data_IF_401507672468
#
_entry.id   IF_401507672468
#
_cell.length_a   1.000
_cell.length_b   1.000
_cell.length_c   1.000
_cell.angle_alpha   90.00
_cell.angle_beta   90.00
_cell.angle_gamma   90.00
#
_symmetry.space_group_name_H-M   'P 1'
#
loop_
_entity.id
_entity.type
_entity.pdbx_description
1 polymer ?
#
# COMPACT_ATOMS: atom_id res chain seq x y z
N UNK A 1 58.12 -17.45 9.81
CA UNK A 1 57.09 -17.49 11.27
C UNK A 1 56.53 -16.05 10.73
N UNK A 2 55.54 -15.69 10.03
CA UNK A 2 54.80 -14.09 9.36
C UNK A 2 53.28 -14.86 9.43
N UNK A 3 52.76 -13.56 10.49
CA UNK A 3 51.73 -13.56 11.01
C UNK A 3 51.00 -12.40 9.44
N UNK A 4 50.12 -13.09 8.67
CA UNK A 4 49.35 -12.24 8.08
C UNK A 4 48.18 -11.82 8.87
N UNK A 5 47.68 -10.23 8.86
CA UNK A 5 46.92 -9.61 9.31
C UNK A 5 45.58 -9.51 8.48
N UNK A 6 44.41 -10.15 8.90
CA UNK A 6 43.61 -9.48 7.84
C UNK A 6 42.41 -8.40 8.39
N UNK A 7 42.85 -7.11 7.19
CA UNK A 7 41.84 -6.37 7.60
C UNK A 7 40.50 -6.71 7.56
N UNK A 8 39.98 -6.65 8.46
CA UNK A 8 38.37 -6.15 8.29
C UNK A 8 37.85 -4.76 8.10
N UNK A 9 37.11 -4.54 6.52
CA UNK A 9 36.44 -3.75 6.32
C UNK A 9 35.17 -3.54 6.76
N UNK A 10 35.00 -2.92 7.93
CA UNK A 10 33.68 -2.58 8.24
C UNK A 10 33.06 -2.10 7.28
N UNK A 11 31.66 -2.37 6.44
CA UNK A 11 30.65 -1.75 5.87
C UNK A 11 29.50 -1.07 7.03
N UNK A 12 30.33 0.41 6.83
CA UNK A 12 29.38 1.19 7.58
C UNK A 12 27.67 1.52 6.84
N UNK A 13 26.78 0.71 7.28
CA UNK A 13 25.46 1.21 6.57
C UNK A 13 25.29 2.76 6.99
N UNK A 14 25.34 3.62 5.63
CA UNK A 14 24.86 4.55 5.92
C UNK A 14 22.99 5.00 6.02
N UNK A 15 22.70 4.80 7.17
CA UNK A 15 21.78 5.20 7.78
C UNK A 15 21.36 6.86 7.24
N UNK A 16 21.02 6.99 6.40
CA UNK A 16 20.12 8.60 5.46
C UNK A 16 19.14 9.25 6.98
N UNK A 17 19.31 9.78 7.77
CA UNK A 17 18.26 10.62 8.57
C UNK A 17 17.62 11.18 8.17
N UNK A 18 16.32 11.04 8.10
CA UNK A 18 15.06 11.83 7.49
C UNK A 18 14.95 12.94 8.50
N UNK A 19 15.22 14.08 8.20
CA UNK A 19 15.18 15.23 8.65
C UNK A 19 14.09 15.53 9.83
N UNK A 20 14.17 15.47 11.50
CA UNK A 20 13.40 15.57 11.99
C UNK A 20 13.37 17.12 12.06
N UNK A 21 11.87 17.85 11.31
CA UNK A 21 11.83 19.37 11.10
C UNK A 21 11.14 19.47 12.81
N UNK A 22 11.59 20.46 13.77
CA UNK A 22 10.94 20.68 14.11
C UNK A 22 9.87 21.90 14.12
N UNK A 23 8.85 22.09 14.73
CA UNK A 23 7.49 23.04 14.15
C UNK A 23 8.06 24.53 14.26
N UNK A 24 7.03 24.43 13.23
CA UNK A 24 6.44 25.26 12.02
C UNK A 24 6.40 25.38 10.77
N UNK A 25 4.85 25.30 10.12
CA UNK A 25 4.30 25.33 9.05
C UNK A 25 5.78 24.52 7.71
N UNK A 26 5.32 23.55 7.80
CA UNK A 26 6.06 22.62 6.51
C UNK A 26 4.66 22.53 5.81
N UNK A 27 4.77 22.47 4.58
CA UNK A 27 3.88 22.34 3.58
C UNK A 27 3.53 20.54 4.11
N UNK A 28 2.15 20.64 4.20
CA UNK A 28 1.29 19.21 4.03
C UNK A 28 1.75 18.34 2.86
N UNK A 29 2.84 17.66 3.57
CA UNK A 29 3.46 16.73 1.98
C UNK A 29 2.27 15.82 2.19
N UNK A 30 2.12 15.57 0.57
CA UNK A 30 0.76 14.59 0.19
C UNK A 30 1.75 13.02 -0.01
N UNK A 31 0.49 12.32 0.36
CA UNK A 31 0.66 10.92 0.48
C UNK A 31 -0.05 10.31 -0.34
N UNK A 32 -0.22 9.40 -1.59
CA UNK A 32 -1.05 8.93 -2.49
C UNK A 32 -1.13 7.04 -2.09
N UNK A 33 -1.77 6.52 -1.64
CA UNK A 33 -1.98 5.48 -1.53
C UNK A 33 -2.73 4.59 -3.28
N UNK A 34 -2.16 3.89 -4.36
CA UNK A 34 -2.64 3.78 -5.60
C UNK A 34 -2.75 2.21 -5.49
N UNK A 35 -4.05 1.92 -5.09
CA UNK A 35 -4.12 0.60 -5.19
C UNK A 35 -5.72 0.18 -6.50
N UNK A 36 -5.91 -1.17 -6.53
CA UNK A 36 -7.25 -1.58 -7.42
C UNK A 36 -8.26 -1.46 -7.15
N UNK A 37 -8.36 -2.20 -5.49
CA UNK A 37 -9.62 -2.55 -4.76
C UNK A 37 -10.05 -2.22 -3.73
N UNK A 38 -11.09 -2.35 -3.36
CA UNK A 38 -11.16 -1.54 -1.88
C UNK A 38 -10.70 -2.69 -1.17
N UNK A 39 -10.05 -2.85 0.26
CA UNK A 39 -9.41 -3.80 0.72
C UNK A 39 -7.83 -3.92 0.29
N UNK A 40 -7.15 -3.19 -0.49
CA UNK A 40 -5.94 -3.88 -0.89
C UNK A 40 -5.02 -2.75 0.32
N UNK A 41 -5.55 -1.70 0.46
CA UNK A 41 -4.80 -0.60 1.71
C UNK A 41 -4.62 -1.67 3.01
N UNK A 42 -5.49 -2.38 3.33
CA UNK A 42 -5.21 -3.20 5.01
C UNK A 42 -3.51 -3.38 4.29
N UNK A 43 -3.10 -3.89 3.49
CA UNK A 43 -1.86 -4.22 3.37
C UNK A 43 -0.80 -3.45 3.90
N UNK A 44 -1.29 -2.26 3.67
CA UNK A 44 -0.27 -1.13 4.60
C UNK A 44 -0.79 -0.11 5.03
N UNK A 45 -2.23 -0.79 5.87
CA UNK A 45 -2.96 0.16 6.57
C UNK A 45 -2.57 0.52 7.88
N UNK A 46 -1.61 0.36 8.93
CA UNK A 46 -0.77 0.58 9.79
C UNK A 46 -0.08 2.26 9.54
N UNK A 47 0.65 2.07 8.53
CA UNK A 47 1.54 2.81 7.43
C UNK A 47 0.59 3.90 7.31
N UNK A 48 -0.17 3.67 6.42
CA UNK A 48 -1.01 4.91 6.11
C UNK A 48 -1.83 5.90 7.68
N UNK A 49 -2.24 4.87 8.42
CA UNK A 49 -2.43 6.04 10.01
C UNK A 49 -1.01 6.53 10.10
N UNK A 50 -0.19 6.00 10.42
CA UNK A 50 0.74 6.83 10.65
C UNK A 50 1.31 7.99 9.98
N UNK A 51 1.63 8.01 8.73
CA UNK A 51 1.29 9.09 7.81
C UNK A 51 0.11 10.07 7.66
N UNK A 52 -1.41 10.00 8.08
CA UNK A 52 -1.91 10.37 8.68
C UNK A 52 -1.86 11.02 10.05
N UNK A 53 -1.34 10.27 11.04
CA UNK A 53 -1.05 10.76 12.30
C UNK A 53 -0.29 11.68 11.94
N UNK A 54 1.09 11.65 11.30
CA UNK A 54 2.30 12.52 11.35
C UNK A 54 2.18 13.88 10.54
N UNK A 55 1.03 14.09 10.04
CA UNK A 55 0.10 15.72 9.38
C UNK A 55 0.50 15.58 8.26
N UNK A 56 0.76 14.20 7.10
CA UNK A 56 0.47 13.91 5.83
C UNK A 56 -0.51 13.76 5.46
N UNK A 57 -0.69 14.68 4.17
CA UNK A 57 -2.24 14.46 3.64
C UNK A 57 -2.49 13.73 2.47
N UNK A 58 -2.82 12.30 2.95
CA UNK A 58 -3.37 10.79 2.70
C UNK A 58 -4.19 10.63 1.68
N UNK A 59 -4.06 10.61 0.09
CA UNK A 59 -5.63 10.04 -0.43
C UNK A 59 -5.03 8.52 -0.77
N UNK A 60 -5.84 8.10 -0.53
CA UNK A 60 -6.25 6.76 -1.44
C UNK A 60 -6.71 6.14 -2.69
N UNK A 61 -6.56 5.94 -3.49
CA UNK A 61 -7.06 5.82 -4.62
C UNK A 61 -7.06 4.31 -5.09
N UNK A 62 -8.25 3.87 -5.42
CA UNK A 62 -9.05 2.70 -6.17
C UNK A 62 -9.02 2.81 -7.50
N UNK A 63 -8.48 1.92 -8.02
CA UNK A 63 -8.92 1.80 -9.67
C UNK A 63 -10.07 1.55 -10.06
N UNK A 64 -10.84 0.66 -8.94
CA UNK A 64 -11.36 -0.21 -9.20
C UNK A 64 -12.76 0.37 -8.01
N UNK A 65 -14.04 -0.25 -8.19
CA UNK A 65 -15.13 -0.39 -6.83
C UNK A 65 -15.17 -1.70 -6.23
N UNK A 66 -14.29 -2.62 -7.11
CA UNK A 66 -14.23 -4.34 -6.96
C UNK A 66 -15.93 -4.78 -7.08
N UNK A 67 -16.25 -4.39 -7.57
CA UNK A 67 -17.95 -4.81 -8.48
C UNK A 67 -18.09 -6.39 -9.15
N UNK A 68 -16.73 -6.82 -9.65
CA UNK A 68 -16.83 -8.17 -9.60
C UNK A 68 -16.22 -9.33 -8.38
N UNK A 69 -16.11 -9.20 -7.61
CA UNK A 69 -15.80 -9.54 -6.04
C UNK A 69 -16.37 -9.46 -5.21
N UNK A 70 -17.74 -10.69 -5.19
CA UNK A 70 -18.67 -10.36 -4.20
C UNK A 70 -17.70 -10.99 -2.41
N UNK A 71 -16.97 -11.28 -2.69
CA UNK A 71 -16.19 -11.78 -1.42
C UNK A 71 -16.52 -13.16 -0.37
N UNK A 72 -17.61 -12.52 0.37
CA UNK A 72 -18.18 -13.23 1.70
C UNK A 72 -19.93 -12.85 1.42
N UNK A 73 -20.10 -12.05 0.13
CA UNK A 73 -21.58 -11.62 0.79
C UNK A 73 -22.26 -12.12 -0.55
N UNK A 74 -23.57 -12.24 -0.05
CA UNK A 74 -24.24 -12.01 -1.44
C UNK A 74 -24.92 -11.39 -2.35
N UNK A 75 -24.01 -10.14 -2.41
CA UNK A 75 -24.45 -8.79 -3.42
C UNK A 75 -24.28 -9.70 -4.79
N UNK A 76 -24.84 -9.58 -5.49
CA UNK A 76 -25.03 -9.61 -7.01
C UNK A 76 -23.83 -8.72 -7.85
N UNK A 77 -22.26 -9.17 -8.30
CA UNK A 77 -21.80 -8.38 -9.18
C UNK A 77 -22.45 -7.16 -10.07
N UNK A 78 -21.45 -6.43 -9.85
CA UNK A 78 -22.44 -4.94 -10.66
C UNK A 78 -22.13 -3.86 -9.61
N UNK A 79 -23.39 -2.98 -10.03
CA UNK A 79 -23.49 -1.61 -9.53
C UNK A 79 -23.77 -1.71 -7.95
N UNK A 80 -24.30 -2.71 -7.76
CA UNK A 80 -25.13 -3.01 -6.27
C UNK A 80 -23.96 -3.57 -5.40
N UNK A 81 -22.99 -4.20 -5.71
CA UNK A 81 -21.91 -3.99 -5.22
C UNK A 81 -20.71 -3.27 -5.18
N UNK A 82 -20.76 -2.26 -6.13
CA UNK A 82 -19.77 -1.31 -6.39
C UNK A 82 -19.91 -0.52 -5.02
N UNK A 83 -21.44 0.02 -5.21
CA UNK A 83 -21.74 0.98 -4.02
C UNK A 83 -21.49 0.57 -2.71
N UNK A 84 -21.91 -0.76 -2.46
CA UNK A 84 -20.96 -1.37 -1.31
C UNK A 84 -19.67 -0.96 -1.01
N UNK A 85 -19.37 -1.71 -1.79
CA UNK A 85 -17.68 -1.34 -1.40
C UNK A 85 -17.21 -0.52 -1.66
N UNK A 86 -17.66 0.68 -2.17
CA UNK A 86 -17.38 2.21 -2.15
C UNK A 86 -17.23 2.73 -0.66
N UNK A 87 -18.64 2.37 -0.26
CA UNK A 87 -19.08 2.30 1.46
C UNK A 87 -17.73 1.93 2.02
N UNK A 88 -17.74 0.71 2.13
CA UNK A 88 -16.53 -0.01 2.90
C UNK A 88 -15.18 0.91 2.86
N UNK A 89 -14.97 1.27 1.91
CA UNK A 89 -13.62 2.03 1.16
C UNK A 89 -13.15 3.52 1.84
N UNK A 90 -14.77 3.65 2.07
CA UNK A 90 -14.55 5.69 2.58
C UNK A 90 -14.79 4.99 4.08
N UNK A 91 -15.36 3.97 4.69
CA UNK A 91 -15.32 3.70 6.31
C UNK A 91 -13.54 3.09 6.64
N UNK A 92 -13.24 2.37 5.68
CA UNK A 92 -11.93 1.92 6.43
C UNK A 92 -10.80 3.26 5.76
N UNK A 93 -11.15 4.63 4.64
CA UNK A 93 -10.37 5.31 4.47
C UNK A 93 -10.37 6.15 5.97
N UNK A 94 -11.54 6.69 6.44
CA UNK A 94 -11.91 7.35 7.54
C UNK A 94 -11.48 6.74 8.42
N UNK A 95 -11.34 5.54 8.73
CA UNK A 95 -11.04 5.27 9.78
C UNK A 95 -8.99 5.30 9.92
N UNK A 96 -8.24 5.20 8.93
CA UNK A 96 -7.12 5.05 8.69
C UNK A 96 -6.40 7.08 8.45
N UNK A 97 -7.64 7.86 8.85
CA UNK A 97 -7.40 9.21 8.77
C UNK A 97 -7.10 9.51 7.64
N UNK A 98 -7.37 8.97 6.57
CA UNK A 98 -7.05 9.61 5.04
C UNK A 98 -7.94 10.34 4.74
N UNK A 99 -7.15 11.81 4.35
CA UNK A 99 -7.82 13.00 4.23
C UNK A 99 -8.64 12.59 3.00
N UNK A 100 -9.02 11.83 1.92
CA UNK A 100 -9.64 11.78 0.56
C UNK A 100 -9.22 10.00 0.43
N UNK A 101 -10.75 9.89 -0.03
CA UNK A 101 -10.60 8.08 -0.40
C UNK A 101 -11.50 8.49 -2.08
N UNK A 102 -10.67 8.09 -2.89
CA UNK A 102 -11.53 8.51 -4.27
C UNK A 102 -11.15 7.01 -4.96
N UNK A 103 -12.26 6.49 -6.24
CA UNK A 103 -12.64 5.55 -6.90
C UNK A 103 -12.73 5.64 -8.11
N UNK A 104 -11.91 5.49 -9.15
CA UNK A 104 -11.65 6.32 -10.43
C UNK A 104 -12.95 5.25 -11.64
N UNK A 105 -13.80 4.37 -10.60
CA UNK A 105 -14.99 3.63 -11.36
C UNK A 105 -14.34 2.55 -12.53
N UNK A 106 -13.65 2.27 -12.67
CA UNK A 106 -13.06 1.46 -13.85
C UNK A 106 -13.53 -0.20 -13.61
N UNK A 107 -14.20 -0.64 -14.51
CA UNK A 107 -14.76 -2.64 -13.76
C UNK A 107 -13.44 -3.09 -13.49
N UNK A 108 -13.85 -3.80 -11.85
CA UNK A 108 -12.76 -4.97 -11.95
C UNK A 108 -12.74 -5.85 -12.81
N UNK A 109 -10.98 -6.49 -12.85
CA UNK A 109 -11.40 -7.65 -13.71
C UNK A 109 -10.74 -6.98 -15.28
N UNK A 110 -11.13 -5.42 -15.59
CA UNK A 110 -10.95 -4.99 -16.79
C UNK A 110 -10.19 -4.12 -16.90
N UNK A 111 -8.97 -4.03 -16.13
CA UNK A 111 -8.50 -2.73 -16.47
C UNK A 111 -7.05 -2.62 -17.51
N UNK A 112 -6.99 -3.80 -18.04
CA UNK A 112 -5.93 -4.45 -19.24
C UNK A 112 -6.52 -3.51 -20.30
N UNK A 113 -7.54 -3.32 -20.69
CA UNK A 113 -8.56 -2.61 -21.77
C UNK A 113 -7.79 -0.85 -21.46
N UNK A 114 -8.16 -0.60 -20.62
CA UNK A 114 -7.82 0.67 -19.83
C UNK A 114 -6.26 1.22 -19.88
N UNK A 115 -5.72 0.33 -19.53
CA UNK A 115 -3.77 0.81 -20.01
C UNK A 115 -3.58 0.51 -21.37
N UNK A 116 -4.42 -0.05 -22.33
CA UNK A 116 -4.13 -0.88 -23.78
C UNK A 116 -4.62 0.67 -24.09
N UNK A 117 -5.80 1.67 -24.15
CA UNK A 117 -6.01 3.18 -24.63
C UNK A 117 -5.77 4.08 -23.48
N UNK A 118 -5.05 3.91 -22.93
CA UNK A 118 -4.33 4.83 -21.82
C UNK A 118 -5.21 5.37 -20.79
N UNK A 119 -6.43 5.34 -21.18
CA UNK A 119 -7.64 5.50 -19.57
C UNK A 119 -7.04 5.51 -18.46
N UNK A 120 -6.83 4.44 -18.48
CA UNK A 120 -5.85 4.53 -16.82
C UNK A 120 -4.75 5.24 -16.17
N UNK A 121 -3.83 5.45 -17.07
CA UNK A 121 -2.67 6.41 -16.99
C UNK A 121 -3.42 8.18 -16.52
N UNK A 122 -4.03 8.72 -17.46
CA UNK A 122 -4.71 9.86 -17.78
C UNK A 122 -6.22 9.51 -16.31
N UNK A 123 -6.51 8.78 -15.90
CA UNK A 123 -6.92 8.55 -14.51
C UNK A 123 -5.99 9.03 -13.34
N UNK A 124 -5.30 8.32 -13.43
CA UNK A 124 -4.16 8.26 -12.43
C UNK A 124 -3.69 9.32 -12.01
N UNK A 125 -3.26 9.83 -13.07
CA UNK A 125 -1.77 10.76 -13.15
C UNK A 125 -2.16 11.82 -12.21
N UNK A 126 -3.38 12.92 -11.95
CA UNK A 126 -3.78 13.65 -11.62
C UNK A 126 -3.27 13.52 -10.13
N UNK A 127 -3.36 12.35 -9.28
CA UNK A 127 -3.35 12.23 -8.02
C UNK A 127 -1.91 11.81 -7.68
N UNK A 128 -1.15 11.38 -8.81
CA UNK A 128 -0.13 10.65 -8.24
C UNK A 128 1.05 12.21 -8.74
N UNK A 129 0.73 12.66 -9.09
CA UNK A 129 1.33 13.66 -9.87
C UNK A 129 1.27 15.19 -8.68
N UNK A 130 2.91 15.52 -8.45
CA UNK A 130 2.39 16.59 -6.65
C UNK A 130 2.11 15.74 -5.49
N UNK A 131 2.16 14.29 -5.73
CA UNK A 131 2.90 13.37 -4.03
C UNK A 131 4.14 13.86 -4.13
N UNK A 132 4.32 13.73 -2.79
CA UNK A 132 5.74 13.59 -2.18
C UNK A 132 5.66 12.28 -2.13
N UNK A 133 5.08 11.48 -2.29
CA UNK A 133 5.51 9.59 -2.01
C UNK A 133 3.84 9.24 -2.48
N UNK A 134 4.48 8.36 -3.15
CA UNK A 134 3.15 7.11 -3.57
C UNK A 134 3.42 5.41 -2.95
N UNK A 135 2.21 5.23 -2.72
CA UNK A 135 2.64 3.77 -2.06
C UNK A 135 1.53 2.69 -3.08
N UNK A 136 2.07 2.02 -3.11
CA UNK A 136 1.35 1.03 -4.39
C UNK A 136 2.11 -0.52 -4.19
N UNK A 137 1.46 -1.67 -4.75
CA UNK A 137 1.44 -2.95 -4.72
C UNK A 137 2.76 -2.95 -5.47
N UNK A 138 4.15 -3.96 -5.39
CA UNK A 138 4.77 -4.32 -6.17
C UNK A 138 3.80 -5.17 -7.25
N UNK A 139 5.47 -4.88 -8.68
CA UNK A 139 4.92 -6.15 -9.71
C UNK A 139 4.55 -7.00 -9.63
N UNK A 140 4.48 -8.03 -8.72
CA UNK A 140 4.25 -9.46 -8.25
C UNK A 140 2.19 -8.93 -7.95
N UNK A 141 2.11 -7.52 -7.63
CA UNK A 141 0.89 -7.77 -7.47
C UNK A 141 0.62 -8.91 -6.16
N UNK A 142 1.22 -8.99 -4.94
CA UNK A 142 1.16 -9.26 -3.94
C UNK A 142 1.01 -10.93 -3.88
N UNK A 143 -0.38 -11.48 -4.31
CA UNK A 143 -0.93 -12.99 -4.89
C UNK A 143 -1.28 -12.89 -6.33
N UNK A 144 -0.35 -12.08 -7.10
CA UNK A 144 -0.57 -12.15 -8.23
C UNK A 144 -1.91 -11.47 -9.16
N UNK A 145 -1.88 -10.83 -8.66
CA UNK A 145 -3.69 -10.32 -8.94
C UNK A 145 -3.54 -9.32 -10.22
N UNK A 146 -4.11 -9.82 -11.38
CA UNK A 146 -3.46 -8.52 -12.19
C UNK A 146 -3.49 -7.64 -12.72
N UNK A 147 -4.92 -6.81 -11.79
CA UNK A 147 -5.42 -5.31 -11.34
C UNK A 147 -4.19 -4.63 -11.01
N UNK A 148 -3.86 -5.80 -9.82
CA UNK A 148 -2.58 -4.80 -8.63
C UNK A 148 -1.75 -4.04 -9.64
N UNK A 149 -1.48 -5.62 -10.50
CA UNK A 149 -0.03 -5.67 -11.16
C UNK A 149 0.00 -4.33 -12.40
N UNK A 150 -1.68 -4.45 -13.02
CA UNK A 150 -1.30 -3.13 -13.95
C UNK A 150 -1.62 -1.71 -13.26
N UNK A 151 -2.29 -1.25 -11.83
CA UNK A 151 -1.84 -0.31 -11.31
C UNK A 151 -0.70 0.12 -10.44
N UNK A 152 0.19 -0.44 -10.08
CA UNK A 152 1.51 -0.53 -10.09
C UNK A 152 2.56 -0.33 -11.50
N UNK A 153 2.26 -1.00 -12.36
CA UNK A 153 2.82 -1.13 -13.63
C UNK A 153 3.03 0.92 -13.99
N UNK A 154 1.17 0.86 -14.13
CA UNK A 154 1.03 2.23 -14.28
C UNK A 154 1.54 3.28 -14.35
N UNK A 155 0.95 3.54 -12.21
CA UNK A 155 1.72 4.28 -11.29
C UNK A 155 2.93 4.57 -11.37
N UNK A 156 4.08 2.97 -11.62
CA UNK A 156 5.35 3.58 -11.82
C UNK A 156 5.70 4.27 -13.22
N UNK A 157 5.07 3.96 -14.02
CA UNK A 157 5.30 4.69 -16.02
C UNK A 157 4.95 6.25 -15.67
N UNK A 158 3.57 6.65 -14.48
CA UNK A 158 3.51 8.14 -14.40
C UNK A 158 4.51 8.74 -13.81
N UNK A 159 5.24 7.92 -12.62
CA UNK A 159 6.40 8.35 -11.78
C UNK A 159 7.57 8.99 -12.55
N UNK A 160 7.89 7.61 -13.49
CA UNK A 160 9.17 7.86 -14.22
C UNK A 160 8.99 8.99 -15.27
N UNK A 161 7.65 9.50 -16.14
CA UNK A 161 7.79 10.02 -17.25
C UNK A 161 8.10 11.15 -15.88
N UNK A 162 8.27 12.00 -14.64
CA UNK A 162 8.68 12.82 -14.61
C UNK A 162 10.34 13.36 -14.06
N UNK A 163 10.59 14.48 -13.98
CA UNK A 163 12.00 15.01 -13.91
C UNK A 163 12.29 14.28 -12.36
N UNK A 164 13.48 14.48 -12.20
CA UNK A 164 14.36 13.91 -11.09
C UNK A 164 13.99 14.95 -9.78
N UNK A 165 13.88 16.05 -9.76
CA UNK A 165 12.95 16.98 -8.63
C UNK A 165 11.58 16.77 -8.71
N UNK A 166 10.77 16.28 -9.25
CA UNK A 166 9.41 16.38 -9.60
C UNK A 166 8.93 14.87 -9.32
N UNK A 167 9.88 13.99 -9.40
CA UNK A 167 9.52 12.77 -8.91
C UNK A 167 9.25 12.03 -7.45
N UNK A 168 7.63 11.81 -7.05
CA UNK A 168 7.90 11.23 -5.95
C UNK A 168 8.66 10.29 -5.39
N UNK A 169 8.89 9.95 -4.26
CA UNK A 169 9.16 8.73 -3.79
C UNK A 169 8.23 7.34 -3.99
N UNK A 170 8.18 6.40 -4.75
CA UNK A 170 7.35 5.48 -5.32
C UNK A 170 7.74 4.02 -4.31
N UNK A 171 7.20 3.41 -3.67
CA UNK A 171 7.49 2.48 -2.72
C UNK A 171 6.36 1.49 -3.23
N UNK A 172 6.35 0.80 -3.17
CA UNK A 172 6.31 -1.03 -3.71
C UNK A 172 5.73 -1.49 -1.78
N UNK A 173 5.03 -2.01 -1.38
CA UNK A 173 4.48 -2.72 -0.06
C UNK A 173 4.98 -3.84 -0.35
N UNK A 174 5.88 -4.67 0.91
CA UNK A 174 6.50 -6.00 0.44
C UNK A 174 6.46 -7.14 1.37
N UNK A 175 5.81 -8.06 1.29
CA UNK A 175 6.59 -8.99 2.42
C UNK A 175 8.11 -9.77 2.68
N UNK A 176 8.82 -9.68 3.69
CA UNK A 176 9.80 -10.36 3.72
C UNK A 176 10.25 -11.74 3.65
N UNK A 177 10.74 -12.24 3.05
CA UNK A 177 11.09 -14.14 2.77
C UNK A 177 10.86 -14.59 4.12
N UNK A 178 10.26 -15.35 4.60
CA UNK A 178 10.49 -16.02 6.09
C UNK A 178 9.18 -15.48 6.98
N UNK A 179 8.12 -14.27 6.21
CA UNK A 179 7.56 -13.98 7.47
C UNK A 179 6.18 -13.86 6.81
N UNK A 180 5.64 -14.44 6.18
CA UNK A 180 4.36 -14.55 5.40
C UNK A 180 3.50 -15.37 6.80
N UNK A 181 2.06 -14.86 7.12
CA UNK A 181 1.03 -15.49 8.14
C UNK A 181 1.09 -17.00 7.75
N UNK A 182 1.38 -18.05 8.69
CA UNK A 182 1.24 -19.39 8.26
C UNK A 182 -0.43 -19.75 7.99
N UNK A 183 -1.29 -18.76 7.15
CA UNK A 183 -2.26 -19.12 6.82
C UNK A 183 -2.69 -19.85 5.22
N UNK A 184 -3.48 -20.58 4.80
CA UNK A 184 -3.20 -21.00 3.61
C UNK A 184 -3.57 -20.38 2.56
N UNK A 185 -4.49 -19.65 2.92
CA UNK A 185 -4.72 -17.91 1.47
C UNK A 185 -3.49 -17.35 1.47
N UNK A 186 -2.49 -17.32 2.06
CA UNK A 186 -1.04 -16.31 1.83
C UNK A 186 -0.28 -17.54 1.46
N UNK A 187 -0.42 -18.58 1.86
CA UNK A 187 0.48 -19.81 1.36
C UNK A 187 1.87 -19.51 0.01
N UNK A 188 0.79 -19.02 -0.78
CA UNK A 188 1.06 -18.83 -2.45
C UNK A 188 1.86 -17.25 -2.62
N UNK A 189 1.60 -16.32 -1.58
CA UNK A 189 1.88 -15.09 -1.90
C UNK A 189 3.41 -14.49 -2.02
N UNK A 190 3.39 -13.61 -2.99
CA UNK A 190 4.65 -13.29 -3.13
C UNK A 190 5.67 -12.55 -2.16
N UNK A 191 6.73 -12.99 -2.10
CA UNK A 191 7.60 -12.23 -0.74
C UNK A 191 8.87 -12.10 -1.46
N UNK A 192 9.44 -10.87 -0.72
CA UNK A 192 10.72 -9.89 -1.20
C UNK A 192 11.92 -10.53 -0.42
N UNK A 193 13.17 -10.28 -0.98
CA UNK A 193 14.59 -10.31 -0.15
C UNK A 193 14.58 -9.56 0.84
N UNK A 194 14.55 -9.44 1.87
CA UNK A 194 14.59 -8.31 2.90
C UNK A 194 15.76 -7.30 2.54
N UNK A 195 16.81 -7.60 2.27
CA UNK A 195 17.57 -6.86 1.68
C UNK A 195 17.45 -5.96 0.51
N UNK A 196 16.31 -6.00 -0.06
CA UNK A 196 15.60 -5.10 -0.86
C UNK A 196 14.20 -4.10 -0.32
N UNK A 197 13.54 -4.75 0.79
CA UNK A 197 13.06 -4.24 1.59
C UNK A 197 13.74 -2.81 2.48
N UNK A 198 14.32 -2.36 1.96
CA UNK A 198 14.86 -0.84 2.23
C UNK A 198 14.26 0.47 3.02
N UNK A 199 13.35 0.71 2.24
CA UNK A 199 12.11 1.78 3.20
C UNK A 199 11.46 1.25 3.99
N UNK A 200 11.10 1.58 5.58
CA UNK A 200 9.82 1.40 6.03
C UNK A 200 9.30 2.22 7.01
N UNK A 201 7.91 1.84 7.25
CA UNK A 201 7.07 3.28 7.98
C UNK A 201 6.70 2.51 8.99
N UNK A 202 7.00 3.00 10.30
CA UNK A 202 6.94 2.53 11.64
C UNK A 202 5.77 3.09 12.25
N UNK A 203 4.85 2.51 13.16
CA UNK A 203 3.45 3.01 13.54
C UNK A 203 3.17 2.36 15.03
N UNK A 204 2.53 3.28 15.74
CA UNK A 204 2.52 3.01 16.80
C UNK A 204 1.06 2.10 17.09
N UNK A 205 0.95 2.02 18.66
CA UNK A 205 -0.40 0.84 19.15
C UNK A 205 -1.48 1.58 18.31
N UNK A 206 -1.91 2.91 18.46
CA UNK A 206 -2.96 3.59 18.48
C UNK A 206 -2.92 3.70 16.51
N UNK A 207 -1.83 3.64 15.76
CA UNK A 207 -2.23 3.27 14.35
C UNK A 207 -2.75 2.24 14.26
N UNK A 208 -2.00 1.00 14.93
CA UNK A 208 -2.15 -0.66 14.58
C UNK A 208 -3.81 -0.50 14.67
N UNK A 209 -4.01 -0.02 15.93
CA UNK A 209 -5.77 0.24 16.37
C UNK A 209 -6.83 0.94 15.18
N UNK A 210 -6.13 1.96 14.51
CA UNK A 210 -7.23 2.26 13.42
C UNK A 210 -6.86 1.31 12.05
N UNK A 211 -5.62 0.48 11.79
CA UNK A 211 -5.66 -0.74 10.99
C UNK A 211 -6.71 -1.51 11.33
N UNK A 212 -7.28 -2.11 12.70
CA UNK A 212 -7.98 -3.12 12.89
C UNK A 212 -9.39 -2.21 12.63
N UNK A 213 -9.53 -1.25 12.83
CA UNK A 213 -10.88 -0.52 12.43
C UNK A 213 -11.35 -0.45 11.20
N UNK A 214 -10.13 -0.13 10.09
CA UNK A 214 -10.27 -0.27 8.88
C UNK A 214 -10.55 -1.91 8.66
N UNK A 215 -9.90 -2.87 9.02
CA UNK A 215 -9.91 -3.72 8.94
C UNK A 215 -11.92 -4.66 8.67
N UNK A 216 -12.14 -4.04 9.60
CA UNK A 216 -13.78 -4.19 10.12
C UNK A 216 -14.66 -3.48 9.12
N UNK A 217 -14.40 -2.59 8.04
CA UNK A 217 -15.26 -2.09 7.02
C UNK A 217 -15.12 -2.77 6.23
N UNK A 218 -14.61 -4.09 5.98
CA UNK A 218 -15.09 -4.82 4.34
C UNK A 218 -15.66 -6.27 4.66
N UNK A 219 -16.63 -5.72 5.33
CA UNK A 219 -17.71 -6.54 5.26
C UNK A 219 -18.00 -7.24 4.17
N UNK A 220 -18.37 -7.12 3.02
CA UNK A 220 -18.70 -8.21 2.05
C UNK A 220 -17.14 -8.82 1.46
N UNK A 221 -15.96 -8.41 1.83
CA UNK A 221 -14.91 -9.21 1.62
C UNK A 221 -14.33 -9.85 2.01
N UNK A 222 -14.49 -10.17 3.68
CA UNK A 222 -13.87 -11.26 4.86
C UNK A 222 -14.76 -11.34 5.85
N UNK A 223 -15.01 -12.85 6.59
CA UNK A 223 -15.60 -13.18 7.40
C UNK A 223 -15.65 -12.38 8.89
N UNK A 224 -16.15 -12.13 9.58
CA UNK A 224 -15.90 -11.23 11.12
C UNK A 224 -14.79 -11.75 11.56
N UNK A 225 -14.70 -12.76 11.88
CA UNK A 225 -13.33 -13.27 12.69
C UNK A 225 -11.92 -12.88 11.71
N UNK A 226 -11.90 -13.01 10.19
CA UNK A 226 -10.60 -12.51 9.70
C UNK A 226 -10.55 -11.15 9.66
N UNK A 227 -12.31 -10.38 10.09
CA UNK A 227 -11.74 -9.10 9.93
C UNK A 227 -11.27 -8.43 11.64
N UNK A 228 -11.62 -9.26 11.99
CA UNK A 228 -11.22 -9.23 13.66
C UNK A 228 -9.44 -9.47 13.71
N UNK A 229 -8.98 -10.46 13.52
CA UNK A 229 -8.11 -11.26 13.82
C UNK A 229 -6.66 -10.51 12.54
N UNK A 230 -6.93 -10.34 11.67
CA UNK A 230 -6.04 -10.12 10.34
C UNK A 230 -4.91 -8.94 10.52
N UNK A 231 -5.23 -7.98 11.16
CA UNK A 231 -4.19 -7.15 11.57
C UNK A 231 -3.63 -7.29 12.81
N UNK A 232 -3.73 -8.10 13.78
CA UNK A 232 -2.50 -8.34 14.35
C UNK A 232 -1.99 -9.67 14.22
N UNK A 233 -2.62 -10.37 13.35
CA UNK A 233 -1.78 -11.89 12.54
C UNK A 233 -1.02 -11.11 12.05
N UNK A 234 -1.14 -9.90 10.89
CA UNK A 234 -0.53 -9.05 10.44
C UNK A 234 0.68 -8.75 11.00
N UNK A 235 0.60 -8.00 12.32
CA UNK A 235 1.63 -7.25 13.18
C UNK A 235 2.26 -8.53 13.56
N UNK A 236 1.84 -9.07 14.37
CA UNK A 236 2.64 -10.61 15.09
C UNK A 236 3.63 -11.14 13.90
N UNK A 237 3.41 -11.36 12.20
CA UNK A 237 4.33 -11.97 11.84
C UNK A 237 4.92 -10.92 10.64
N UNK A 238 4.45 -10.21 9.75
CA UNK A 238 4.81 -9.66 8.69
C UNK A 238 5.64 -8.08 9.23
N UNK A 239 4.64 -7.96 10.17
CA UNK A 239 5.19 -6.04 10.29
C UNK A 239 5.94 -5.88 11.11
N UNK A 240 5.73 -6.49 12.02
CA UNK A 240 6.24 -6.06 13.73
C UNK A 240 6.68 -4.54 13.90
N UNK A 241 5.69 -4.36 14.09
CA UNK A 241 5.58 -2.59 14.43
C UNK A 241 6.27 -1.51 13.25
N UNK A 242 6.54 -2.09 11.62
CA UNK A 242 6.90 -1.41 10.72
C UNK A 242 6.40 -1.98 9.89
N UNK A 243 5.79 -1.46 8.65
CA UNK A 243 5.31 -1.94 7.61
C UNK A 243 6.76 -1.70 6.58
N UNK A 244 6.98 -2.88 5.55
CA UNK A 244 8.50 -2.83 4.83
C UNK A 244 7.95 -2.52 3.13
N UNK A 245 8.71 -1.81 3.06
CA UNK A 245 8.49 -1.05 1.58
C UNK A 245 9.88 -1.28 0.69
N UNK A 246 9.92 -1.47 -0.83
CA UNK A 246 10.95 -1.88 -1.88
C UNK A 246 10.72 0.03 -2.04
N UNK A 247 12.30 0.21 -2.64
CA UNK A 247 11.59 1.11 -3.51
C UNK A 247 12.04 1.35 -4.94
N UNK A 248 10.91 1.75 -5.55
CA UNK A 248 10.91 1.51 -7.23
C UNK A 248 12.53 1.96 -8.15
N UNK A 249 13.50 2.87 -7.47
CA UNK A 249 14.05 3.43 -7.78
C UNK A 249 15.46 3.49 -6.99
#
# INVERSE_FOLDING_TARGET
MMISRACLSALAALTVPYPATADGDAPESRVVVAVAHPDDELFMAPAIAALAREGHRVTIVHATPGDAGPGVSDFPKGEALAAVRRGEALCSGTALGAAEVVNLGFGDGKLAGHVRDGSLAKALAPHVTGAATVLTWGPDGGYGHADHRLVSAITTQIVQARTAGERPALLYVGIAAGTLPPVAEMADWAVTDPALLTQTIAYTPADLAAAKAAALCHVTQFPEASRQGMMGLFDATMWRGKVHFHPAF
#
